data_IF_470208159535
#
_entry.id   IF_470208159535
#
_cell.length_a   1.000
_cell.length_b   1.000
_cell.length_c   1.000
_cell.angle_alpha   90.00
_cell.angle_beta   90.00
_cell.angle_gamma   90.00
#
_symmetry.space_group_name_H-M   'P 1'
#
loop_
_entity.id
_entity.type
_entity.pdbx_description
1 polymer ?
#
# COMPACT_ATOMS: atom_id res chain seq x y z
N UNK A 1 2.44 -34.23 10.28
CA UNK A 1 2.36 -33.70 11.63
C UNK A 1 2.15 -34.42 12.64
N UNK A 2 2.55 -34.25 13.71
CA UNK A 2 2.09 -35.28 15.08
C UNK A 2 0.63 -35.13 15.19
N UNK A 3 0.08 -36.39 15.69
CA UNK A 3 -1.92 -36.67 15.74
C UNK A 3 -2.15 -35.70 16.65
N UNK A 4 -1.71 -35.19 17.72
CA UNK A 4 -1.94 -34.63 19.23
C UNK A 4 -2.17 -33.04 18.83
N UNK A 5 -1.16 -32.85 17.25
CA UNK A 5 -1.56 -31.17 16.99
C UNK A 5 -2.49 -30.79 16.45
N UNK A 6 -2.91 -31.88 15.55
CA UNK A 6 -3.80 -32.19 14.13
C UNK A 6 -5.26 -32.11 15.06
N UNK A 7 -5.69 -32.33 16.17
CA UNK A 7 -6.67 -32.62 17.13
C UNK A 7 -6.76 -31.95 17.38
N UNK A 8 -5.66 -30.68 18.30
CA UNK A 8 -6.05 -29.14 18.70
C UNK A 8 -6.39 -28.37 17.80
N UNK A 9 -5.75 -28.54 16.52
CA UNK A 9 -6.14 -27.54 15.28
C UNK A 9 -7.60 -27.92 15.06
N UNK A 10 -8.27 -29.14 15.47
CA UNK A 10 -9.47 -29.51 14.79
C UNK A 10 -10.52 -28.50 15.71
N UNK A 11 -10.17 -28.89 16.96
CA UNK A 11 -10.68 -28.34 18.17
C UNK A 11 -11.02 -26.71 18.01
N UNK A 12 -9.59 -26.46 17.89
CA UNK A 12 -9.72 -25.02 17.39
C UNK A 12 -10.60 -24.71 15.99
N UNK A 13 -10.52 -24.80 14.86
CA UNK A 13 -11.35 -24.86 14.06
C UNK A 13 -12.97 -25.39 14.00
N UNK A 14 -13.24 -25.98 14.99
CA UNK A 14 -14.38 -26.36 14.99
C UNK A 14 -15.06 -25.24 15.38
N UNK A 15 -14.64 -24.52 16.92
CA UNK A 15 -15.03 -23.42 17.22
C UNK A 15 -14.65 -22.05 16.95
N UNK A 16 -13.67 -21.50 15.61
CA UNK A 16 -13.40 -20.68 15.51
C UNK A 16 -13.88 -20.66 13.72
N UNK A 17 -13.79 -22.07 13.22
CA UNK A 17 -14.28 -21.99 12.09
C UNK A 17 -13.25 -21.52 11.04
N UNK A 18 -13.16 -20.57 9.76
CA UNK A 18 -11.79 -20.98 9.36
C UNK A 18 -10.88 -19.63 9.89
N UNK A 19 -9.62 -20.11 9.99
CA UNK A 19 -8.67 -19.41 10.69
C UNK A 19 -7.48 -19.23 9.70
N UNK A 20 -6.32 -18.51 9.79
CA UNK A 20 -5.02 -18.31 9.48
C UNK A 20 -3.99 -19.15 10.51
N UNK A 21 -2.99 -20.07 9.55
CA UNK A 21 -2.05 -21.01 10.11
C UNK A 21 -1.45 -20.18 11.36
N UNK A 22 -1.04 -18.66 10.87
CA UNK A 22 -0.38 -17.84 12.08
C UNK A 22 -0.95 -17.83 12.92
N UNK A 23 -1.88 -17.70 12.99
CA UNK A 23 -2.98 -17.50 14.07
C UNK A 23 -3.51 -18.88 15.11
N UNK A 24 -3.45 -19.69 14.66
CA UNK A 24 -3.87 -20.68 15.24
C UNK A 24 -3.09 -21.25 16.64
N UNK A 25 -1.78 -21.10 16.91
CA UNK A 25 -1.67 -21.01 18.24
C UNK A 25 -1.83 -20.25 19.62
N UNK A 26 -2.18 -18.87 19.16
CA UNK A 26 -3.10 -17.89 20.08
C UNK A 26 -4.35 -17.76 20.31
N UNK A 27 -4.53 -18.24 19.21
CA UNK A 27 -6.41 -18.66 19.15
C UNK A 27 -6.60 -20.19 19.99
N UNK A 28 -5.61 -21.27 20.01
CA UNK A 28 -5.56 -22.23 20.99
C UNK A 28 -5.09 -21.66 22.67
N UNK A 29 -4.71 -20.84 22.65
CA UNK A 29 -4.17 -20.64 23.74
C UNK A 29 -5.47 -19.91 24.22
N UNK A 30 -5.55 -18.69 24.04
CA UNK A 30 -7.27 -18.72 24.50
C UNK A 30 -8.17 -19.39 24.77
N UNK A 31 -8.40 -20.70 23.92
CA UNK A 31 -9.50 -21.10 24.13
C UNK A 31 -9.41 -22.29 25.55
N UNK A 32 -8.19 -23.12 25.68
CA UNK A 32 -7.29 -23.60 26.59
C UNK A 32 -7.58 -22.51 27.86
N UNK A 33 -7.28 -21.41 27.92
CA UNK A 33 -7.39 -20.48 29.07
C UNK A 33 -8.68 -20.28 29.75
N UNK A 34 -9.73 -20.52 28.36
CA UNK A 34 -11.75 -20.22 28.74
C UNK A 34 -11.76 -21.71 29.12
N UNK A 35 -11.02 -22.83 29.21
CA UNK A 35 -11.97 -24.27 29.49
C UNK A 35 -12.46 -24.88 27.96
N UNK A 36 -12.23 -24.07 26.96
CA UNK A 36 -13.40 -24.22 26.06
C UNK A 36 -12.37 -25.84 25.29
N UNK A 37 -11.42 -25.65 25.29
CA UNK A 37 -10.51 -26.80 24.75
C UNK A 37 -9.69 -27.60 25.97
N UNK A 38 -9.31 -28.45 25.65
CA UNK A 38 -8.72 -29.35 26.93
C UNK A 38 -7.16 -29.79 26.69
N UNK A 39 -6.81 -29.60 25.49
CA UNK A 39 -5.07 -29.32 25.15
C UNK A 39 -4.46 -28.51 24.68
N UNK A 40 -3.70 -28.39 24.86
CA UNK A 40 -2.87 -27.34 24.38
C UNK A 40 -1.88 -28.14 23.53
N UNK A 41 -0.85 -27.13 22.98
CA UNK A 41 0.38 -27.48 22.17
C UNK A 41 1.56 -27.47 23.20
N UNK A 42 2.39 -28.31 23.00
CA UNK A 42 3.42 -29.11 23.83
C UNK A 42 4.78 -28.54 22.95
N UNK A 43 5.02 -26.95 22.86
CA UNK A 43 5.69 -26.18 22.12
C UNK A 43 6.85 -25.19 23.38
N UNK A 44 7.09 -25.31 24.03
CA UNK A 44 8.05 -24.95 25.25
C UNK A 44 9.62 -24.13 23.89
N UNK A 45 9.72 -22.68 23.60
CA UNK A 45 10.74 -22.12 22.60
C UNK A 45 10.20 -20.97 22.67
N UNK A 46 11.24 -20.55 21.61
CA UNK A 46 11.04 -18.73 21.88
C UNK A 46 10.09 -18.60 20.84
N UNK A 47 9.64 -19.39 19.79
CA UNK A 47 8.61 -18.82 18.56
C UNK A 47 7.62 -19.94 18.47
N UNK A 48 6.96 -20.35 19.27
CA UNK A 48 5.78 -21.35 19.55
C UNK A 48 4.76 -21.10 18.50
N UNK A 49 4.40 -19.87 18.03
CA UNK A 49 3.34 -19.78 16.77
C UNK A 49 4.45 -20.18 15.26
N UNK A 50 5.64 -20.33 14.93
CA UNK A 50 6.32 -20.94 13.63
C UNK A 50 6.11 -22.82 13.92
N UNK A 51 6.52 -22.62 15.23
CA UNK A 51 6.33 -24.36 15.36
C UNK A 51 4.73 -24.81 14.98
N UNK A 52 4.03 -24.07 15.23
CA UNK A 52 2.55 -24.48 15.03
C UNK A 52 2.52 -24.46 13.36
N UNK A 53 2.24 -23.04 12.85
CA UNK A 53 2.16 -22.78 11.54
C UNK A 53 2.97 -23.63 10.37
N UNK A 54 4.49 -23.42 10.71
CA UNK A 54 5.45 -24.02 9.93
C UNK A 54 4.77 -25.76 9.26
N UNK A 55 4.54 -26.45 10.41
CA UNK A 55 3.91 -27.67 9.64
C UNK A 55 2.94 -28.01 9.33
N UNK A 56 1.86 -26.92 9.46
CA UNK A 56 0.38 -26.50 8.86
C UNK A 56 0.69 -26.86 7.41
N UNK A 57 1.24 -25.58 6.89
CA UNK A 57 1.72 -25.17 5.39
C UNK A 57 2.85 -26.28 4.41
N UNK A 58 3.56 -26.64 5.42
CA UNK A 58 4.42 -28.16 4.74
C UNK A 58 4.00 -29.31 4.62
N UNK A 59 2.71 -29.27 5.18
CA UNK A 59 1.63 -30.65 5.05
C UNK A 59 0.32 -30.37 4.43
N UNK A 60 -0.16 -29.15 4.15
CA UNK A 60 -1.28 -28.85 2.88
C UNK A 60 -0.08 -28.34 1.26
N UNK A 61 1.07 -28.29 1.64
CA UNK A 61 1.59 -27.78 0.47
C UNK A 61 2.42 -29.42 0.23
N UNK A 62 2.34 -30.45 0.80
CA UNK A 62 2.88 -32.06 0.34
C UNK A 62 1.88 -32.52 -0.32
N UNK A 63 0.32 -32.34 -0.01
CA UNK A 63 -1.11 -32.61 0.00
C UNK A 63 -1.56 -33.94 1.00
N UNK A 64 -0.67 -34.14 2.28
CA UNK A 64 -0.96 -34.53 3.54
C UNK A 64 -2.44 -34.83 3.74
N UNK A 65 -2.87 -36.25 3.90
CA UNK A 65 -4.41 -36.34 4.07
C UNK A 65 -4.69 -35.61 5.71
N UNK A 66 -5.26 -34.49 6.02
CA UNK A 66 -5.42 -33.66 7.12
C UNK A 66 -6.86 -33.45 7.44
N UNK A 67 -7.23 -33.43 8.01
CA UNK A 67 -8.51 -33.26 8.74
C UNK A 67 -9.82 -31.84 8.17
N UNK A 68 -8.32 -31.13 8.10
CA UNK A 68 -8.43 -29.34 7.54
C UNK A 68 -7.80 -29.42 5.98
N UNK A 69 -8.26 -28.39 5.54
CA UNK A 69 -7.88 -28.02 4.16
C UNK A 69 -8.08 -26.68 3.93
N UNK A 70 -6.91 -25.93 2.97
CA UNK A 70 -6.98 -24.72 2.51
C UNK A 70 -8.19 -24.09 1.96
N UNK A 71 -9.01 -23.10 2.95
CA UNK A 71 -10.29 -22.63 1.63
C UNK A 71 -10.32 -20.88 1.63
N UNK A 72 -9.27 -20.44 1.21
CA UNK A 72 -8.25 -19.30 0.95
C UNK A 72 -6.92 -19.34 0.75
N UNK A 73 -6.27 -18.40 -0.21
CA UNK A 73 -4.79 -17.88 -0.62
C UNK A 73 -4.50 -16.84 -0.04
N UNK A 74 -5.48 -15.66 0.07
CA UNK A 74 -4.28 -14.15 0.64
C UNK A 74 -5.81 -13.90 1.34
N UNK A 75 -5.55 -13.80 2.59
CA UNK A 75 -4.39 -15.19 3.69
C UNK A 75 -4.88 -15.64 3.50
N UNK A 76 -4.02 -16.64 3.83
CA UNK A 76 -4.07 -18.37 3.83
C UNK A 76 -5.09 -18.38 4.87
N UNK A 77 -6.22 -19.00 4.79
CA UNK A 77 -7.22 -19.68 5.55
C UNK A 77 -7.13 -21.59 5.27
N UNK A 78 -7.38 -21.99 6.67
CA UNK A 78 -7.70 -23.42 6.55
C UNK A 78 -9.14 -23.35 7.53
N UNK A 79 -9.79 -24.42 6.97
CA UNK A 79 -11.26 -24.94 7.59
C UNK A 79 -11.35 -26.24 7.54
N UNK A 80 -12.24 -26.97 8.79
CA UNK A 80 -12.72 -28.64 8.67
C UNK A 80 -13.25 -28.62 7.09
N UNK A 81 -12.57 -30.49 7.31
CA UNK A 81 -13.12 -30.60 5.59
C UNK A 81 -14.84 -31.33 6.19
N UNK A 82 -15.49 -31.04 5.62
CA UNK A 82 -17.10 -31.49 6.09
C UNK A 82 -17.57 -30.19 6.53
N UNK A 83 -17.23 -28.93 7.22
CA UNK A 83 -18.09 -27.77 7.43
C UNK A 83 -18.16 -26.81 6.39
N UNK A 84 -17.97 -27.20 5.04
CA UNK A 84 -17.94 -26.48 4.00
C UNK A 84 -19.51 -27.30 3.26
N UNK A 85 -20.25 -27.32 4.00
CA UNK A 85 -21.51 -28.03 3.42
C UNK A 85 -22.52 -27.11 3.95
N UNK A 86 -22.77 -25.72 3.01
CA UNK A 86 -23.71 -24.81 2.87
C UNK A 86 -22.68 -23.52 2.93
N UNK A 87 -22.88 -22.43 1.84
CA UNK A 87 -22.58 -21.32 1.69
C UNK A 87 -23.30 -20.88 2.68
N UNK A 88 -23.21 -20.41 4.08
CA UNK A 88 -23.79 -19.32 5.05
C UNK A 88 -23.94 -18.35 3.95
N UNK A 89 -25.21 -18.07 3.78
CA UNK A 89 -25.56 -17.05 2.90
C UNK A 89 -25.16 -15.75 2.68
N UNK A 90 -24.44 -15.68 1.87
CA UNK A 90 -23.93 -14.15 1.62
C UNK A 90 -24.77 -13.67 1.79
N UNK A 91 -25.07 -12.75 2.22
CA UNK A 91 -25.60 -11.54 2.06
C UNK A 91 -24.87 -11.35 0.87
N UNK A 92 -24.66 -11.34 -0.23
CA UNK A 92 -24.69 -10.46 -1.32
C UNK A 92 -23.83 -8.92 -1.02
N UNK A 93 -22.92 -8.95 -0.22
CA UNK A 93 -21.87 -7.86 -1.31
C UNK A 93 -21.92 -7.70 -2.28
N UNK A 94 -22.78 -6.88 -3.50
CA UNK A 94 -22.76 -6.78 -4.38
C UNK A 94 -21.02 -7.46 -4.69
N UNK A 95 -20.90 -8.29 -5.70
CA UNK A 95 -19.41 -8.87 -6.18
C UNK A 95 -19.16 -7.92 -7.13
N UNK A 96 -18.57 -6.52 -6.66
CA UNK A 96 -17.99 -5.71 -6.93
C UNK A 96 -16.54 -6.44 -7.75
N UNK A 97 -16.57 -6.49 -9.06
CA UNK A 97 -15.79 -7.21 -9.99
C UNK A 97 -14.63 -6.48 -9.36
N UNK A 98 -13.95 -6.65 -8.15
CA UNK A 98 -12.74 -6.24 -7.79
C UNK A 98 -11.49 -6.20 -8.88
N UNK A 99 -10.73 -5.06 -9.10
CA UNK A 99 -9.78 -4.88 -10.13
C UNK A 99 -8.67 -6.07 -9.65
N UNK A 100 -8.03 -7.09 -10.68
CA UNK A 100 -7.14 -7.88 -10.29
C UNK A 100 -6.01 -6.79 -10.02
N UNK A 101 -5.23 -6.94 -8.70
CA UNK A 101 -3.86 -6.17 -8.32
C UNK A 101 -3.05 -7.25 -8.27
N UNK A 102 -2.14 -7.64 -9.32
CA UNK A 102 -1.59 -8.34 -9.13
C UNK A 102 -0.20 -7.83 -9.10
N UNK A 103 0.12 -6.58 -9.51
CA UNK A 103 2.24 -6.01 -9.36
C UNK A 103 1.48 -4.56 -8.72
N UNK A 104 2.32 -4.09 -7.92
CA UNK A 104 2.45 -2.46 -7.67
C UNK A 104 1.90 -1.96 -8.58
N UNK A 105 2.16 -1.96 -9.76
CA UNK A 105 1.91 -0.79 -10.88
C UNK A 105 0.92 -0.57 -11.23
N UNK A 106 -0.30 -1.87 -11.02
CA UNK A 106 -1.46 -1.84 -10.76
C UNK A 106 -2.42 -0.95 -9.81
N UNK A 107 -2.09 -0.23 -8.94
CA UNK A 107 -1.95 0.92 -7.70
C UNK A 107 -1.99 1.98 -8.63
N UNK A 108 -0.97 2.39 -9.65
CA UNK A 108 -0.86 3.45 -9.97
C UNK A 108 -1.98 4.42 -10.50
N UNK A 109 -2.58 3.86 -11.50
CA UNK A 109 -3.64 4.62 -11.82
C UNK A 109 -5.18 4.78 -11.03
N UNK A 110 -5.06 4.13 -9.12
CA UNK A 110 -5.26 4.47 -8.01
C UNK A 110 -5.25 5.82 -8.08
N UNK A 111 -3.63 5.84 -7.69
CA UNK A 111 -2.99 6.58 -6.97
C UNK A 111 -3.33 7.99 -7.71
N UNK A 112 -2.96 8.04 -9.21
CA UNK A 112 -3.02 9.23 -10.23
C UNK A 112 -4.96 9.72 -9.83
N UNK A 113 -5.58 9.10 -9.84
CA UNK A 113 -6.81 9.27 -9.96
C UNK A 113 -6.73 10.12 -8.52
N UNK A 114 -6.50 9.68 -7.45
CA UNK A 114 -6.55 9.73 -5.99
C UNK A 114 -5.95 11.16 -5.86
N UNK A 115 -4.86 11.22 -6.01
CA UNK A 115 -3.85 12.32 -6.19
C UNK A 115 -4.30 13.67 -7.07
N UNK A 116 -4.66 13.57 -7.98
CA UNK A 116 -5.49 14.68 -8.74
C UNK A 116 -6.97 15.47 -8.18
N UNK A 117 -7.72 14.25 -7.60
CA UNK A 117 -9.19 14.63 -7.22
C UNK A 117 -8.77 14.82 -5.49
N UNK A 118 -7.94 14.79 -4.82
CA UNK A 118 -7.58 14.98 -3.07
C UNK A 118 -7.17 16.45 -3.16
N UNK A 119 -8.43 16.78 -2.31
CA UNK A 119 -8.15 18.72 -2.10
C UNK A 119 -6.83 18.99 -1.34
N UNK A 120 -6.20 17.64 -0.53
CA UNK A 120 -4.95 18.63 -0.07
C UNK A 120 -3.31 18.03 -1.26
N UNK A 121 -4.00 17.05 -1.94
CA UNK A 121 -2.68 16.30 -2.94
C UNK A 121 -3.21 17.87 -3.97
N UNK A 122 -4.17 17.49 -4.94
CA UNK A 122 -4.14 18.26 -6.21
C UNK A 122 -2.87 17.96 -6.94
N UNK A 123 -2.56 17.35 -7.37
CA UNK A 123 -1.24 16.66 -8.12
C UNK A 123 -1.54 16.11 -9.08
N UNK A 124 -0.81 16.33 -10.64
CA UNK A 124 -0.22 15.42 -11.78
C UNK A 124 0.54 14.40 -11.08
N UNK A 125 0.59 13.63 -11.86
CA UNK A 125 1.65 12.02 -11.34
C UNK A 125 2.62 11.84 -12.11
N UNK A 126 3.82 11.42 -12.43
CA UNK A 126 4.06 10.33 -13.18
C UNK A 126 5.09 9.23 -12.56
N UNK A 127 4.37 8.38 -13.18
CA UNK A 127 5.19 6.96 -12.76
C UNK A 127 6.61 6.75 -13.23
N UNK A 128 7.90 6.66 -12.63
CA UNK A 128 8.94 6.25 -12.33
C UNK A 128 9.45 4.57 -12.77
N UNK A 129 9.75 4.87 -13.98
CA UNK A 129 10.44 3.13 -14.09
C UNK A 129 12.09 2.85 -13.78
N UNK A 130 12.24 2.72 -12.82
CA UNK A 130 13.46 2.02 -12.30
C UNK A 130 14.19 1.32 -13.48
N UNK A 131 13.84 0.88 -13.84
CA UNK A 131 14.24 -0.05 -14.54
C UNK A 131 14.65 0.31 -16.02
N UNK A 132 14.66 1.52 -16.44
CA UNK A 132 15.09 2.95 -17.35
C UNK A 132 16.30 3.39 -16.67
N UNK A 133 16.47 3.31 -15.70
CA UNK A 133 17.80 3.90 -15.05
C UNK A 133 19.27 3.55 -15.34
N UNK A 134 19.80 4.13 -15.37
CA UNK A 134 20.85 3.91 -15.67
C UNK A 134 21.41 2.58 -14.46
N UNK A 135 22.21 2.09 -14.91
CA UNK A 135 22.55 0.83 -13.86
C UNK A 135 23.86 1.24 -13.11
N UNK A 136 24.09 1.21 -11.93
CA UNK A 136 24.99 1.42 -10.95
C UNK A 136 25.39 0.36 -9.98
N UNK A 137 26.75 0.04 -9.45
CA UNK A 137 27.43 -1.14 -8.61
C UNK A 137 26.20 -1.35 -7.74
N UNK A 138 25.57 -3.07 -7.55
CA UNK A 138 24.71 -3.76 -6.81
C UNK A 138 24.51 -3.07 -5.56
N UNK A 139 23.81 -2.33 -5.11
CA UNK A 139 23.07 -2.19 -4.01
C UNK A 139 23.38 -0.17 -4.25
N UNK A 140 24.11 0.06 -4.65
CA UNK A 140 24.12 1.71 -4.66
C UNK A 140 22.48 2.47 -4.66
N UNK A 141 21.65 2.60 -5.54
CA UNK A 141 20.81 2.68 -5.76
C UNK A 141 19.25 2.10 -5.13
N UNK A 142 19.54 1.28 -4.30
CA UNK A 142 18.58 0.94 -3.40
C UNK A 142 18.19 2.03 -2.79
N UNK A 143 17.07 2.06 -2.93
CA UNK A 143 15.42 2.93 -2.46
C UNK A 143 15.75 4.29 -3.05
N UNK A 144 16.97 4.98 -4.08
CA UNK A 144 16.85 6.28 -4.22
C UNK A 144 15.58 6.30 -5.05
N UNK A 145 14.99 5.14 -6.31
CA UNK A 145 14.01 5.82 -7.26
C UNK A 145 12.44 6.11 -6.42
N UNK A 146 11.79 6.67 -6.51
CA UNK A 146 10.19 6.70 -6.05
C UNK A 146 9.91 5.73 -7.01
N UNK A 147 8.28 5.22 -6.71
CA UNK A 147 7.36 4.38 -7.62
C UNK A 147 6.63 5.52 -8.89
N UNK A 148 6.54 6.67 -7.70
CA UNK A 148 5.26 7.22 -8.68
C UNK A 148 6.20 9.40 -7.97
N UNK A 149 5.89 10.20 -9.21
CA UNK A 149 6.73 11.59 -8.31
C UNK A 149 4.76 12.42 -8.81
N UNK A 150 4.88 13.50 -7.96
CA UNK A 150 3.71 14.35 -8.42
C UNK A 150 4.45 15.85 -8.06
N UNK A 151 3.14 16.70 -8.87
CA UNK A 151 3.12 17.97 -8.83
C UNK A 151 2.17 18.77 -9.20
N UNK A 152 1.88 19.42 -7.94
CA UNK A 152 0.98 20.90 -7.54
C UNK A 152 1.58 21.82 -7.68
N UNK A 153 0.35 22.61 -8.59
CA UNK A 153 1.11 24.10 -9.46
C UNK A 153 0.30 25.02 -8.85
N UNK A 154 0.93 25.37 -7.72
CA UNK A 154 0.25 26.29 -6.48
C UNK A 154 -0.32 27.89 -7.31
N UNK A 155 0.43 28.34 -8.42
CA UNK A 155 0.15 29.48 -8.85
C UNK A 155 -1.09 28.74 -9.99
N UNK A 156 -1.63 27.93 -10.27
CA UNK A 156 -2.24 28.00 -11.20
C UNK A 156 -3.61 28.05 -10.62
N UNK A 157 -4.04 27.81 -9.10
CA UNK A 157 -5.21 27.91 -8.40
C UNK A 157 -5.32 29.02 -8.08
N UNK A 158 -4.62 30.46 -8.32
CA UNK A 158 -4.64 31.76 -8.43
C UNK A 158 -5.70 32.50 -9.41
N UNK A 159 -6.51 33.20 -8.99
CA UNK A 159 -7.45 33.58 -10.43
C UNK A 159 -6.90 35.21 -10.83
N UNK A 160 -6.16 35.57 -9.95
CA UNK A 160 -5.76 36.65 -9.51
C UNK A 160 -4.45 37.29 -10.68
N UNK A 161 -4.41 37.92 -11.49
CA UNK A 161 -3.05 37.83 -12.62
C UNK A 161 -1.87 38.56 -11.91
N UNK A 162 -2.19 39.31 -11.01
CA UNK A 162 -1.48 40.17 -9.89
C UNK A 162 -0.57 38.97 -9.43
N UNK A 163 -1.59 38.32 -8.69
CA UNK A 163 -0.99 37.53 -7.66
C UNK A 163 0.01 36.30 -8.13
N UNK A 164 -0.54 35.84 -9.47
CA UNK A 164 0.15 34.87 -10.52
C UNK A 164 1.90 35.45 -10.28
N UNK A 165 1.67 36.89 -11.35
CA UNK A 165 3.12 37.40 -11.53
C UNK A 165 3.90 37.74 -10.53
N UNK A 166 2.98 38.19 -8.88
CA UNK A 166 3.87 37.83 -8.02
C UNK A 166 4.38 36.54 -7.57
N UNK A 167 3.53 35.80 -7.32
CA UNK A 167 3.91 33.98 -7.06
C UNK A 167 5.32 33.80 -8.41
N UNK A 168 5.51 33.85 -9.43
CA UNK A 168 5.84 33.46 -10.43
C UNK A 168 7.18 34.35 -10.37
N UNK A 169 7.48 35.64 -9.32
CA UNK A 169 8.38 36.77 -9.44
C UNK A 169 9.46 35.73 -8.28
N UNK A 170 8.34 36.15 -7.10
CA UNK A 170 9.06 35.97 -5.37
C UNK A 170 9.14 34.74 -4.62
N UNK A 171 8.03 33.96 -5.30
CA UNK A 171 7.99 32.47 -4.96
C UNK A 171 9.04 31.78 -4.91
N UNK A 172 9.76 31.34 -4.05
CA UNK A 172 10.71 30.23 -4.45
C UNK A 172 10.97 29.39 -5.12
N UNK A 173 9.63 28.45 -4.84
CA UNK A 173 9.07 27.51 -5.45
C UNK A 173 7.33 27.31 -5.55
N UNK A 174 7.03 28.24 -6.89
CA UNK A 174 5.40 27.84 -6.85
C UNK A 174 5.11 26.40 -7.51
N UNK A 175 5.85 25.66 -7.18
CA UNK A 175 5.27 24.28 -7.15
C UNK A 175 5.23 23.29 -5.70
N UNK A 176 4.66 22.31 -5.36
CA UNK A 176 4.98 21.57 -4.97
C UNK A 176 5.12 20.10 -5.31
N UNK A 177 6.57 19.47 -4.99
CA UNK A 177 6.81 18.10 -5.38
C UNK A 177 6.44 17.31 -4.38
N UNK A 178 5.89 16.27 -4.93
CA UNK A 178 5.63 14.80 -4.14
C UNK A 178 6.53 13.67 -4.39
N UNK A 179 6.49 12.99 -3.91
CA UNK A 179 7.12 11.11 -3.77
C UNK A 179 6.37 10.77 -3.31
N UNK A 180 6.16 9.54 -4.19
CA UNK A 180 5.37 8.55 -3.46
C UNK A 180 5.95 6.88 -3.93
N UNK A 181 5.89 6.55 -3.04
CA UNK A 181 6.36 4.74 -2.38
C UNK A 181 5.35 4.00 -2.04
N UNK A 182 5.03 3.17 -3.14
CA UNK A 182 3.54 2.39 -3.18
C UNK A 182 3.83 0.58 -2.82
N UNK A 183 2.87 0.20 -1.91
CA UNK A 183 3.00 -1.31 -1.38
C UNK A 183 2.05 -1.73 -1.41
N UNK A 184 1.56 -3.32 -2.45
CA UNK A 184 0.44 -4.18 -2.59
C UNK A 184 -0.08 -4.23 -0.43
N UNK A 185 1.20 -4.38 0.15
CA UNK A 185 0.29 -4.94 1.78
C UNK A 185 1.39 -4.04 2.70
N UNK A 186 1.07 -3.58 3.71
CA UNK A 186 1.71 -2.82 4.62
C UNK A 186 1.20 -3.33 5.79
N UNK A 187 1.76 -4.57 6.56
CA UNK A 187 1.95 -5.02 7.86
C UNK A 187 2.93 -4.57 9.39
N UNK A 188 2.49 -5.16 10.46
CA UNK A 188 3.47 -4.55 11.26
C UNK A 188 4.93 -5.43 10.76
N UNK A 189 4.96 -5.85 10.30
CA UNK A 189 6.12 -6.74 10.01
C UNK A 189 6.70 -6.00 8.84
N UNK A 190 6.43 -5.81 8.30
CA UNK A 190 7.49 -5.01 6.81
C UNK A 190 7.29 -3.34 7.16
N UNK A 191 6.35 -2.77 7.87
CA UNK A 191 5.93 -1.18 7.86
C UNK A 191 7.47 -0.43 8.15
N UNK A 192 7.99 -0.75 8.76
CA UNK A 192 9.17 -0.41 8.41
C UNK A 192 10.10 -0.04 8.05
N UNK A 193 10.52 -1.11 7.00
CA UNK A 193 11.20 -1.22 5.97
C UNK A 193 10.45 -0.12 4.74
N UNK A 194 9.09 -0.58 4.39
CA UNK A 194 8.52 0.46 3.07
C UNK A 194 8.35 1.84 4.14
N UNK A 195 7.99 2.19 5.66
CA UNK A 195 8.89 3.76 6.13
C UNK A 195 9.55 4.08 5.34
N UNK A 196 11.01 3.33 5.81
CA UNK A 196 12.27 3.82 5.42
C UNK A 196 12.37 4.20 4.08
N UNK A 197 12.05 3.25 3.22
CA UNK A 197 11.80 2.72 1.85
C UNK A 197 11.63 4.44 1.36
N UNK A 198 9.89 5.16 1.59
CA UNK A 198 9.61 6.50 1.37
C UNK A 198 10.49 7.24 1.72
N UNK A 199 11.08 7.06 2.86
CA UNK A 199 12.14 8.60 3.76
C UNK A 199 12.85 8.77 2.39
N UNK A 200 13.86 7.49 2.19
CA UNK A 200 15.14 7.46 1.49
C UNK A 200 14.69 7.95 -0.34
N UNK A 201 13.62 7.80 -0.47
CA UNK A 201 13.44 7.85 -2.06
C UNK A 201 12.63 9.71 -2.23
N UNK A 202 12.32 10.23 -0.63
CA UNK A 202 11.50 11.81 -1.32
C UNK A 202 12.06 12.95 -0.48
N UNK A 203 13.81 12.19 -0.44
CA UNK A 203 14.23 13.81 0.32
C UNK A 203 14.11 15.02 -1.06
N UNK A 204 14.69 14.69 -2.16
CA UNK A 204 14.26 15.37 -3.23
C UNK A 204 12.91 16.17 -3.55
N UNK A 205 11.98 15.93 -2.59
CA UNK A 205 10.46 16.28 -2.94
C UNK A 205 10.01 17.32 -1.62
N UNK A 206 9.21 18.05 -1.53
CA UNK A 206 8.57 18.82 -0.64
C UNK A 206 7.66 18.36 0.57
N UNK A 207 6.80 17.28 0.10
CA UNK A 207 5.91 16.02 0.72
C UNK A 207 6.51 14.59 0.23
N UNK A 208 6.65 13.94 0.94
CA UNK A 208 6.67 12.39 0.85
C UNK A 208 5.94 11.43 1.18
N UNK A 209 5.29 10.47 0.70
CA UNK A 209 4.09 9.35 0.94
C UNK A 209 4.13 7.97 0.71
N UNK A 210 3.58 7.25 1.90
CA UNK A 210 4.06 5.84 2.07
C UNK A 210 2.52 5.57 1.48
N UNK A 211 2.03 4.85 0.52
CA UNK A 211 0.85 4.59 -0.10
C UNK A 211 0.64 2.80 -0.08
N UNK A 212 0.03 2.44 0.98
CA UNK A 212 -0.77 1.48 1.28
C UNK A 212 -2.22 0.98 0.25
N UNK A 213 -2.03 -0.18 -0.12
CA UNK A 213 -3.31 -0.41 -0.49
C UNK A 213 -4.00 -1.25 0.67
N UNK A 214 -5.43 -0.99 0.87
CA UNK A 214 -6.44 -1.47 2.27
C UNK A 214 -5.69 -1.23 2.98
N UNK A 215 -5.15 -0.35 3.86
CA UNK A 215 -4.11 -0.52 5.46
C UNK A 215 -4.93 -0.98 6.35
N UNK A 216 -4.95 -1.92 7.10
CA UNK A 216 -6.19 -2.18 8.36
C UNK A 216 -5.99 -0.81 9.57
N UNK A 217 -6.93 -0.43 9.34
CA UNK A 217 -6.77 1.05 10.10
C UNK A 217 -7.49 0.19 11.24
N UNK A 218 -7.47 -0.62 11.96
CA UNK A 218 -8.34 -1.69 13.30
C UNK A 218 -7.11 -1.69 13.66
N UNK A 219 -6.00 -2.29 13.08
CA UNK A 219 -5.16 -3.07 13.65
C UNK A 219 -4.17 -1.69 14.48
N UNK A 220 -4.20 -1.51 15.96
CA UNK A 220 -4.16 -0.64 16.63
C UNK A 220 -1.86 -0.67 16.19
N UNK A 221 -1.71 -1.61 16.65
CA UNK A 221 -0.36 -1.83 16.66
C UNK A 221 0.29 -1.10 15.53
N UNK A 222 -0.62 -1.31 14.31
CA UNK A 222 -0.07 -1.02 13.04
C UNK A 222 -0.16 0.70 13.18
N UNK A 223 -1.21 0.79 13.21
CA UNK A 223 -1.15 2.69 13.43
C UNK A 223 -0.37 3.12 14.34
N UNK A 224 -0.55 2.42 15.82
CA UNK A 224 0.35 3.62 15.90
C UNK A 224 1.75 3.21 15.88
N UNK A 225 2.43 2.55 15.26
CA UNK A 225 3.39 2.56 14.83
C UNK A 225 3.99 3.30 13.74
N UNK A 226 3.09 3.54 12.38
CA UNK A 226 2.71 4.58 11.45
C UNK A 226 2.96 5.85 12.25
N UNK A 227 1.88 6.32 12.95
CA UNK A 227 1.79 7.35 13.79
C UNK A 227 3.43 7.89 14.71
N UNK A 228 3.94 7.02 14.83
CA UNK A 228 5.03 7.90 15.88
C UNK A 228 6.59 7.54 14.55
N UNK A 229 6.41 6.47 13.51
CA UNK A 229 7.61 7.20 12.93
C UNK A 229 7.03 8.35 11.70
N UNK A 230 5.97 8.25 11.78
CA UNK A 230 5.69 9.85 10.93
C UNK A 230 5.45 11.39 11.99
N UNK A 231 5.37 11.17 13.44
CA UNK A 231 5.89 12.17 14.34
C UNK A 231 7.61 12.45 14.30
N UNK A 232 8.37 11.10 13.81
CA UNK A 232 9.49 11.11 13.84
C UNK A 232 10.09 11.81 12.65
N UNK A 233 9.43 11.81 11.81
CA UNK A 233 10.37 11.83 10.18
C UNK A 233 9.16 12.24 8.73
N UNK A 234 8.17 12.69 9.14
CA UNK A 234 7.14 13.27 8.51
C UNK A 234 6.36 13.09 7.20
N UNK A 235 6.24 11.34 6.72
CA UNK A 235 5.91 11.14 5.67
C UNK A 235 4.98 10.57 6.09
N UNK A 236 4.09 11.00 5.00
CA UNK A 236 2.29 11.30 5.34
C UNK A 236 1.77 9.53 4.90
N UNK A 237 0.50 8.89 5.25
CA UNK A 237 0.08 7.69 4.69
C UNK A 237 -0.75 7.76 4.12
N UNK A 238 -1.16 7.06 2.77
CA UNK A 238 -2.14 7.12 2.08
C UNK A 238 -2.44 5.59 2.37
N UNK A 239 -3.83 5.33 2.46
CA UNK A 239 -4.87 4.11 2.25
C UNK A 239 -5.65 4.17 1.13
N UNK A 240 -4.94 3.34 -0.08
CA UNK A 240 -5.31 3.90 -1.22
C UNK A 240 -6.45 2.27 -1.44
N UNK A 241 -7.97 2.96 -1.35
CA UNK A 241 -8.99 1.92 -2.40
C UNK A 241 -8.64 1.68 -3.88
N UNK A 242 -9.25 -0.12 -3.72
CA UNK A 242 -8.88 -0.49 -5.30
C UNK A 242 -10.21 -1.14 -6.11
N UNK A 243 -11.36 -1.42 -4.74
CA UNK A 243 -12.82 -2.21 -4.91
C UNK A 243 -13.71 -0.68 -4.42
N UNK A 244 -12.85 0.60 -4.21
CA UNK A 244 -14.30 1.95 -3.98
C UNK A 244 -13.47 3.26 -3.91
N UNK A 245 -13.97 4.00 -4.63
CA UNK A 245 -13.65 5.56 -4.45
C UNK A 245 -13.65 5.94 -2.90
N UNK A 246 -12.95 5.27 -1.86
CA UNK A 246 -12.91 5.80 -0.78
C UNK A 246 -11.50 5.96 -0.41
N UNK A 247 -10.24 5.96 -1.01
CA UNK A 247 -8.80 6.46 -0.83
C UNK A 247 -8.71 7.34 0.26
N UNK A 248 -7.80 7.43 1.05
CA UNK A 248 -7.92 8.79 2.52
C UNK A 248 -6.49 8.61 2.77
N UNK A 249 -5.85 9.67 2.60
CA UNK A 249 -4.73 10.44 3.53
C UNK A 249 -5.30 10.21 5.19
N UNK A 250 -4.26 8.85 5.80
CA UNK A 250 -4.37 8.73 7.06
C UNK A 250 -3.45 9.72 8.13
N UNK A 251 -2.13 10.12 6.99
CA UNK A 251 -1.60 10.88 8.18
C UNK A 251 -0.95 11.75 6.82
N UNK A 252 -1.12 13.11 7.07
CA UNK A 252 -0.49 14.30 6.15
C UNK A 252 1.29 14.30 6.20
N UNK A 253 1.88 14.43 5.09
CA UNK A 253 3.61 14.39 5.01
C UNK A 253 3.50 15.40 5.63
N UNK A 254 4.43 16.10 5.92
CA UNK A 254 5.50 17.43 6.78
C UNK A 254 5.73 17.54 5.95
N UNK A 255 5.81 19.30 5.47
CA UNK A 255 5.78 19.88 4.25
C UNK A 255 7.29 20.29 4.50
N UNK A 256 8.58 20.24 3.55
CA UNK A 256 9.96 20.74 3.82
C UNK A 256 10.18 21.95 2.53
N UNK A 257 10.60 22.90 3.09
CA UNK A 257 10.62 24.51 2.69
C UNK A 257 11.82 24.35 1.15
N UNK A 258 12.58 23.59 2.19
CA UNK A 258 14.13 23.04 1.61
C UNK A 258 14.38 21.43 0.88
N UNK A 259 14.23 21.18 -0.47
CA UNK A 259 14.28 20.27 -0.79
C UNK A 259 16.01 20.18 -1.19
N UNK A 260 16.07 18.43 -1.81
CA UNK A 260 17.66 17.82 -1.95
C UNK A 260 18.03 18.00 -3.25
N UNK A 261 18.37 19.00 -3.64
CA UNK A 261 19.26 19.43 -4.92
C UNK A 261 19.79 18.24 -5.62
N UNK A 262 20.61 17.85 -4.43
CA UNK A 262 21.81 17.13 -5.10
C UNK A 262 21.25 15.78 -5.48
N UNK A 263 20.42 15.03 -4.75
CA UNK A 263 19.37 14.19 -5.17
C UNK A 263 18.68 14.09 -6.49
N UNK A 264 18.18 15.62 -6.43
CA UNK A 264 17.47 15.44 -7.48
C UNK A 264 18.05 15.95 -8.69
N UNK A 265 19.38 16.30 -8.44
CA UNK A 265 20.22 16.09 -9.39
C UNK A 265 20.39 14.84 -9.93
N UNK A 266 20.79 13.87 -8.69
CA UNK A 266 21.36 12.28 -9.20
C UNK A 266 20.00 11.62 -9.96
N UNK A 267 19.01 11.76 -9.43
CA UNK A 267 17.81 11.03 -10.56
C UNK A 267 17.25 11.48 -11.55
N UNK A 268 17.72 13.36 -11.72
CA UNK A 268 17.27 13.39 -13.18
C UNK A 268 19.08 12.75 -14.00
N UNK A 269 19.52 13.02 -13.71
CA UNK A 269 20.91 12.06 -14.43
C UNK A 269 20.99 10.55 -14.97
N UNK A 270 20.35 9.90 -13.74
CA UNK A 270 20.03 8.03 -14.05
C UNK A 270 18.68 7.81 -14.09
N UNK A 271 17.49 8.78 -14.53
CA UNK A 271 16.49 8.39 -14.89
C UNK A 271 15.47 9.29 -15.63
N UNK A 272 15.96 8.70 -17.06
CA UNK A 272 15.13 10.09 -18.34
C UNK A 272 13.43 10.39 -17.69
N UNK A 273 12.68 9.27 -17.28
CA UNK A 273 11.32 9.54 -17.40
C UNK A 273 11.45 11.00 -15.69
N UNK A 274 12.19 10.77 -14.95
CA UNK A 274 11.97 11.93 -13.97
C UNK A 274 13.10 13.52 -14.49
N UNK A 275 13.56 13.24 -15.29
CA UNK A 275 14.31 13.86 -15.98
C UNK A 275 13.52 14.89 -16.81
N UNK A 276 12.48 14.12 -17.74
CA UNK A 276 11.68 14.49 -18.61
C UNK A 276 10.13 15.29 -17.40
N UNK A 277 10.26 14.34 -16.44
CA UNK A 277 9.42 15.48 -15.70
C UNK A 277 9.73 16.56 -14.93
N UNK A 278 10.44 16.93 -14.22
CA UNK A 278 11.07 18.12 -13.97
C UNK A 278 10.75 18.82 -15.30
N UNK A 279 11.42 18.81 -16.39
CA UNK A 279 10.89 19.55 -17.76
C UNK A 279 9.79 20.11 -17.85
N UNK A 280 8.76 18.75 -17.77
CA UNK A 280 7.39 19.38 -17.71
C UNK A 280 6.83 20.54 -16.87
N UNK A 281 7.29 20.13 -15.47
CA UNK A 281 7.05 20.90 -14.86
C UNK A 281 7.87 22.39 -15.08
N UNK A 282 8.53 22.29 -15.05
CA UNK A 282 9.68 23.88 -15.60
C UNK A 282 8.59 24.73 -16.73
N UNK A 283 8.18 23.45 -17.58
CA UNK A 283 7.52 24.08 -19.17
C UNK A 283 6.06 24.11 -18.85
N UNK A 284 5.59 23.89 -18.00
CA UNK A 284 3.99 24.44 -17.47
C UNK A 284 3.74 25.50 -18.28
N UNK A 285 2.40 25.42 -18.55
CA UNK A 285 1.99 26.88 -18.43
C UNK A 285 0.43 26.30 -18.20
N UNK A 286 -0.06 27.26 -17.41
CA UNK A 286 -1.43 27.15 -16.41
C UNK A 286 -2.52 27.66 -17.42
N UNK A 287 -2.07 29.09 -18.65
CA UNK A 287 -3.10 29.56 -19.28
C UNK A 287 -3.23 27.88 -20.59
N UNK A 288 -2.66 27.24 -20.27
CA UNK A 288 -2.72 26.28 -21.96
C UNK A 288 -2.47 24.71 -20.97
N UNK A 289 -3.20 24.18 -19.90
CA UNK A 289 -2.51 22.67 -19.69
C UNK A 289 -2.96 21.64 -20.36
N UNK A 290 -4.02 21.61 -21.33
CA UNK A 290 -4.10 20.84 -22.44
C UNK A 290 -3.00 20.62 -23.09
N UNK A 291 -1.89 21.44 -23.40
CA UNK A 291 -0.78 20.96 -24.29
C UNK A 291 0.55 19.99 -23.18
N UNK A 292 0.08 19.70 -21.50
CA UNK A 292 0.71 19.23 -21.21
C UNK A 292 0.38 17.68 -20.56
N UNK A 293 -1.04 17.68 -21.27
CA UNK A 293 -1.43 16.46 -20.85
C UNK A 293 -1.07 14.45 -20.73
N UNK A 294 -0.36 15.04 -22.08
CA UNK A 294 0.61 13.79 -22.26
C UNK A 294 2.24 13.25 -21.59
N UNK A 295 2.50 14.61 -20.60
CA UNK A 295 3.77 14.64 -20.01
C UNK A 295 3.34 13.78 -18.93
N UNK A 296 1.81 13.62 -18.33
CA UNK A 296 1.60 13.50 -17.13
C UNK A 296 1.34 11.93 -17.45
N UNK A 297 0.84 11.04 -15.97
CA UNK A 297 -0.11 9.99 -15.93
C UNK A 297 -1.08 10.35 -16.94
N UNK A 298 -1.78 9.78 -17.10
CA UNK A 298 -3.38 10.22 -17.58
C UNK A 298 -4.63 9.55 -16.13
N UNK A 299 -4.91 10.54 -16.08
CA UNK A 299 -6.37 10.49 -15.09
C UNK A 299 -7.44 9.61 -15.60
N UNK A 300 -7.86 8.93 -15.02
CA UNK A 300 -8.65 7.41 -15.92
C UNK A 300 -10.10 7.86 -15.51
N UNK A 301 -10.82 7.80 -15.90
CA UNK A 301 -12.40 7.89 -14.98
C UNK A 301 -12.43 7.35 -13.83
N UNK A 302 -13.70 7.79 -12.97
CA UNK A 302 -13.76 7.13 -12.12
C UNK A 302 -14.61 5.56 -12.38
N UNK A 303 -15.47 5.59 -13.48
CA UNK A 303 -16.49 4.16 -13.59
C UNK A 303 -15.15 2.71 -14.40
N UNK A 304 -14.13 3.66 -15.00
CA UNK A 304 -12.75 2.72 -15.21
C UNK A 304 -12.49 2.05 -14.33
N UNK A 305 -11.78 2.34 -13.31
CA UNK A 305 -11.18 2.67 -12.46
C UNK A 305 -11.85 1.64 -11.06
N UNK A 306 -13.20 2.00 -11.05
CA UNK A 306 -14.37 1.28 -10.02
C UNK A 306 -15.47 0.91 -10.69
N UNK A 307 -15.58 0.27 -11.71
CA UNK A 307 -16.28 -0.46 -12.56
C UNK A 307 -17.41 -0.91 -11.40
N UNK A 308 -18.68 -0.30 -11.53
CA UNK A 308 -20.47 -0.73 -10.69
C UNK A 308 -21.01 -1.83 -11.32
N UNK A 309 -20.67 -2.80 -11.04
CA UNK A 309 -21.48 -4.02 -11.32
C UNK A 309 -22.97 -3.95 -11.50
N UNK A 310 -23.67 -2.81 -11.04
CA UNK A 310 -25.27 -2.95 -11.10
C UNK A 310 -25.42 -1.91 -12.58
N UNK A 311 -24.92 -2.09 -13.31
CA UNK A 311 -25.00 -0.86 -14.75
C UNK A 311 -24.33 -1.80 -15.79
N UNK A 312 -24.16 -3.61 -15.62
CA UNK A 312 -24.09 -3.96 -17.04
C UNK A 312 -25.61 -4.59 -17.34
N UNK A 313 -26.36 -3.70 -18.43
CA UNK A 313 -27.05 -3.99 -19.31
C UNK A 313 -26.45 -5.22 -20.10
#
# INVERSE_FOLDING_TARGET
MKPRDIQIIQSVLEITGPISPTEVYDKAKELFEKGEITKMFDYGGKTPHQSVSSPIYTALNKGEELPFLKVQENPVLIALKGAAKEPVLNIEKPSVSSVKIAHERDLHPFLTYMAFHNENLKCYTKTIFHEESSKSPKGMDRWLYPDMVGVRFLHAELSNENLIAFSKKFDTLPVKLVSFELKKEISVNNCRECYFQAISNSSWANEGYLVGRHIDTHNSKLMDLLKRLHASFGIGVIDLRTDEDKSAILLNAKYKEKIDYTVASELSDKNKKFSGFLKSVVDYDPDFPNRYKDEFDEVKKKEELYPNPSLSF
#
